data_IF_896971796143
#
_entry.id   IF_896971796143
#
_cell.length_a   1.000
_cell.length_b   1.000
_cell.length_c   1.000
_cell.angle_alpha   90.00
_cell.angle_beta   90.00
_cell.angle_gamma   90.00
#
_symmetry.space_group_name_H-M   'P 1'
#
loop_
_entity.id
_entity.type
_entity.pdbx_description
1 polymer ?
#
# COMPACT_ATOMS: atom_id res chain seq x y z
N UNK A 1 20.94 9.19 11.72
CA UNK A 1 20.89 9.49 10.58
C UNK A 1 21.39 8.66 9.65
N UNK A 2 20.44 8.20 8.92
CA UNK A 2 20.28 7.30 7.44
C UNK A 2 21.17 7.46 6.69
N UNK A 3 20.91 8.72 6.37
CA UNK A 3 22.31 8.95 5.48
C UNK A 3 23.81 8.94 5.68
N UNK A 4 24.64 8.37 7.15
CA UNK A 4 25.94 8.30 7.77
C UNK A 4 25.76 6.94 8.34
N UNK A 5 24.74 5.96 8.17
CA UNK A 5 24.84 4.63 8.39
C UNK A 5 24.70 3.79 7.95
N UNK A 6 23.58 4.12 6.44
CA UNK A 6 22.96 2.72 5.35
C UNK A 6 22.82 3.49 4.33
N UNK A 7 23.28 4.38 3.63
CA UNK A 7 22.44 5.35 2.98
C UNK A 7 22.07 4.60 1.41
N UNK A 8 23.10 3.23 1.39
CA UNK A 8 22.45 2.04 0.04
C UNK A 8 21.34 1.31 0.48
N UNK A 9 20.46 1.51 1.57
CA UNK A 9 19.99 0.14 2.17
C UNK A 9 18.59 0.30 2.53
N UNK A 10 18.79 1.68 2.81
CA UNK A 10 17.46 2.57 3.90
C UNK A 10 16.86 3.63 3.24
N UNK A 11 15.80 4.15 2.41
CA UNK A 11 15.41 5.05 1.68
C UNK A 11 14.17 5.35 3.05
N UNK A 12 14.20 6.78 3.31
CA UNK A 12 13.30 7.30 4.23
C UNK A 12 11.59 8.06 3.24
N UNK A 13 10.64 7.76 4.18
CA UNK A 13 9.56 8.22 3.50
C UNK A 13 9.08 9.10 4.49
N UNK A 14 8.74 10.36 4.68
CA UNK A 14 8.25 11.33 5.59
C UNK A 14 6.85 11.33 5.65
N UNK A 15 6.16 11.71 6.75
CA UNK A 15 5.09 11.98 7.04
C UNK A 15 4.07 12.75 7.08
N UNK A 16 2.58 13.09 7.01
CA UNK A 16 1.67 14.48 7.41
C UNK A 16 1.69 14.99 9.09
N UNK A 17 1.96 15.94 9.75
CA UNK A 17 1.35 15.91 10.81
C UNK A 17 0.23 16.54 10.93
N UNK A 18 -1.00 15.65 10.70
CA UNK A 18 -2.16 15.92 10.60
C UNK A 18 -2.84 16.92 12.20
N UNK A 19 -1.79 17.27 12.95
CA UNK A 19 -2.23 18.16 14.44
C UNK A 19 -2.06 19.26 13.41
N UNK A 20 -3.42 19.92 14.02
CA UNK A 20 -3.59 21.22 13.55
C UNK A 20 -4.81 21.25 12.43
N UNK A 21 -4.98 20.29 11.22
CA UNK A 21 -5.78 20.43 10.23
C UNK A 21 -7.13 20.92 10.59
N UNK A 22 -7.47 22.26 9.69
CA UNK A 22 -8.47 22.82 9.83
C UNK A 22 -8.09 24.41 10.43
N UNK A 23 -6.72 24.23 10.83
CA UNK A 23 -6.46 25.64 11.41
C UNK A 23 -6.01 26.44 10.25
N UNK A 24 -5.96 27.99 10.04
CA UNK A 24 -5.67 28.66 9.14
C UNK A 24 -4.34 28.39 9.03
N UNK A 25 -3.78 28.45 8.15
CA UNK A 25 -2.26 28.22 7.53
C UNK A 25 -1.45 26.67 7.86
N UNK A 26 -2.41 25.90 8.27
CA UNK A 26 -2.40 24.37 8.17
C UNK A 26 -1.96 23.78 7.26
N UNK A 27 -2.29 23.51 5.98
CA UNK A 27 -1.75 23.39 4.38
C UNK A 27 -0.51 23.78 4.05
N UNK A 28 -0.87 25.18 4.18
CA UNK A 28 0.97 25.81 4.14
C UNK A 28 1.62 25.24 4.46
N UNK A 29 1.87 25.38 5.67
CA UNK A 29 2.83 24.55 6.20
C UNK A 29 3.26 23.29 6.42
N UNK A 30 1.73 22.29 5.66
CA UNK A 30 2.46 20.90 5.65
C UNK A 30 2.98 20.91 4.24
N UNK A 31 2.61 21.76 3.43
CA UNK A 31 3.11 21.67 2.30
C UNK A 31 4.67 22.01 2.33
N UNK A 32 4.80 22.88 3.09
CA UNK A 32 6.33 23.49 3.11
C UNK A 32 7.23 22.41 3.86
N UNK A 33 6.88 21.42 4.50
CA UNK A 33 7.43 20.69 5.71
C UNK A 33 7.47 19.15 5.13
N UNK A 34 6.50 19.07 3.96
CA UNK A 34 7.62 18.05 2.81
C UNK A 34 8.00 18.72 1.68
N UNK A 35 8.27 19.91 1.24
CA UNK A 35 9.16 20.41 0.63
C UNK A 35 10.55 20.53 1.52
N UNK A 36 10.76 20.63 2.36
CA UNK A 36 11.87 20.80 3.57
C UNK A 36 12.54 19.14 3.83
N UNK A 37 11.22 18.23 3.73
CA UNK A 37 12.03 16.94 4.41
C UNK A 37 12.25 16.25 2.75
N UNK A 38 11.76 16.76 1.76
CA UNK A 38 12.56 16.19 0.74
C UNK A 38 13.76 16.45 0.69
N UNK A 39 13.69 18.23 0.52
CA UNK A 39 15.11 18.64 0.83
C UNK A 39 16.46 18.03 1.38
N UNK A 40 15.80 17.37 2.81
CA UNK A 40 16.57 16.70 3.44
C UNK A 40 16.54 15.13 3.06
N UNK A 41 16.04 14.67 2.07
CA UNK A 41 16.61 13.26 1.35
C UNK A 41 15.38 12.77 1.99
N UNK A 42 14.03 12.76 2.21
CA UNK A 42 12.91 11.86 2.05
C UNK A 42 12.71 11.71 0.82
N UNK A 43 12.84 10.38 0.73
CA UNK A 43 12.43 10.01 -0.57
C UNK A 43 10.76 9.78 -0.79
N UNK A 44 9.89 10.38 -0.34
CA UNK A 44 8.34 9.73 -0.72
C UNK A 44 7.72 10.30 0.63
N UNK A 45 6.31 10.03 0.36
CA UNK A 45 5.62 10.63 1.37
C UNK A 45 4.58 9.66 1.89
N UNK A 46 4.34 8.78 3.03
CA UNK A 46 3.87 7.80 3.65
C UNK A 46 2.26 8.92 3.97
N UNK A 47 1.58 7.71 3.77
CA UNK A 47 0.19 7.93 4.49
C UNK A 47 -0.07 7.10 5.33
N UNK A 48 -0.80 7.08 6.59
CA UNK A 48 -1.21 5.88 7.60
C UNK A 48 -2.43 5.62 7.48
N UNK A 49 -3.22 4.87 7.60
CA UNK A 49 -4.19 4.16 7.56
C UNK A 49 -5.19 5.08 8.78
N UNK A 50 -4.33 5.83 9.55
CA UNK A 50 -5.09 7.22 10.68
C UNK A 50 -6.37 8.38 9.59
N UNK A 51 -5.70 8.52 8.63
CA UNK A 51 -6.46 9.06 7.87
C UNK A 51 -7.58 8.40 7.33
N UNK A 52 -8.79 8.84 7.40
CA UNK A 52 -9.96 8.28 7.63
C UNK A 52 -10.49 7.20 8.98
N UNK A 53 -9.45 6.75 9.44
CA UNK A 53 -9.93 6.10 10.71
C UNK A 53 -10.23 7.07 11.99
N UNK A 54 -8.91 8.22 11.91
CA UNK A 54 -9.20 8.50 13.84
C UNK A 54 -8.57 10.21 13.31
N UNK A 55 -8.30 10.41 12.29
CA UNK A 55 -7.71 11.76 12.01
C UNK A 55 -9.01 12.81 12.49
N UNK A 56 -8.84 13.69 13.00
CA UNK A 56 -10.18 14.49 13.59
C UNK A 56 -9.45 15.94 13.39
N UNK A 57 -10.42 17.26 12.53
CA UNK A 57 -10.01 18.28 12.22
C UNK A 57 -10.16 19.26 13.80
N UNK A 58 -9.44 20.13 13.58
CA UNK A 58 -9.92 21.49 14.59
C UNK A 58 -11.30 21.39 15.25
N UNK A 59 -12.68 20.84 14.52
CA UNK A 59 -13.57 20.65 15.10
C UNK A 59 -14.26 19.48 15.25
N UNK A 60 -13.17 18.52 15.57
CA UNK A 60 -13.50 17.20 15.89
C UNK A 60 -14.17 16.08 15.24
N UNK A 61 -14.04 16.87 13.51
CA UNK A 61 -14.83 15.77 12.28
C UNK A 61 -13.74 15.11 11.91
N UNK A 62 -14.09 13.53 11.41
CA UNK A 62 -13.28 12.76 10.56
C UNK A 62 -12.90 13.46 9.50
N UNK A 63 -11.64 13.62 8.77
CA UNK A 63 -11.09 13.90 7.73
C UNK A 63 -10.82 12.62 7.06
N UNK A 64 -11.67 12.94 5.88
CA UNK A 64 -11.34 12.21 4.55
C UNK A 64 -10.05 12.02 4.13
N UNK A 65 -10.34 10.86 3.48
CA UNK A 65 -8.97 10.60 2.92
C UNK A 65 -8.81 11.50 1.56
N UNK A 66 -9.87 11.89 1.10
CA UNK A 66 -10.22 13.20 -0.24
C UNK A 66 -10.17 14.39 0.05
N UNK A 67 -9.90 14.75 1.27
CA UNK A 67 -10.44 15.98 2.04
C UNK A 67 -9.44 17.18 1.22
N UNK A 68 -9.83 18.45 0.67
CA UNK A 68 -9.56 18.80 -0.33
C UNK A 68 -8.47 19.91 0.11
N UNK A 69 -8.21 19.69 1.63
CA UNK A 69 -7.23 20.75 2.22
C UNK A 69 -5.76 19.89 1.95
N UNK A 70 -5.73 18.83 1.86
CA UNK A 70 -5.10 17.54 1.46
C UNK A 70 -4.03 17.76 -0.17
N UNK A 71 -5.32 18.38 -1.16
CA UNK A 71 -4.78 18.42 -2.76
C UNK A 71 -3.31 18.67 -2.82
N UNK A 72 -3.37 20.46 -2.58
CA UNK A 72 -1.96 21.01 -2.32
C UNK A 72 -0.69 19.88 -1.91
N UNK A 73 -0.67 19.07 -0.78
CA UNK A 73 0.25 18.01 -0.08
C UNK A 73 0.65 17.36 -1.51
N UNK A 74 -0.22 16.63 -1.99
CA UNK A 74 -0.16 15.74 -3.14
C UNK A 74 0.07 16.34 -4.25
N UNK A 75 -0.30 17.18 -4.80
CA UNK A 75 0.00 18.15 -6.00
C UNK A 75 1.64 18.52 -5.92
N UNK A 76 2.20 18.75 -4.52
CA UNK A 76 3.76 19.11 -3.84
C UNK A 76 4.31 17.91 -4.36
N UNK A 77 3.53 16.68 -4.19
CA UNK A 77 4.53 16.07 -3.83
C UNK A 77 5.18 15.67 -5.37
N UNK A 78 3.68 15.48 -6.40
CA UNK A 78 4.01 15.44 -7.73
C UNK A 78 4.92 16.08 -8.53
N UNK A 79 5.13 17.59 -7.86
CA UNK A 79 6.03 18.71 -8.36
C UNK A 79 7.52 18.10 -8.09
N UNK A 80 7.90 17.57 -7.02
CA UNK A 80 9.25 16.69 -6.20
C UNK A 80 9.65 15.67 -6.86
N UNK A 81 8.88 15.20 -7.99
CA UNK A 81 8.75 13.49 -8.14
C UNK A 81 9.11 12.60 -6.87
N UNK A 82 8.46 13.18 -6.26
CA UNK A 82 8.31 12.00 -4.74
C UNK A 82 6.88 11.07 -5.00
N UNK A 83 6.83 9.68 -4.60
CA UNK A 83 5.65 9.11 -4.87
C UNK A 83 5.33 9.25 -3.11
N UNK A 84 3.45 9.26 -3.11
CA UNK A 84 2.71 8.77 -1.97
C UNK A 84 2.65 7.36 -2.09
N UNK A 85 2.74 6.96 -1.01
CA UNK A 85 3.21 5.48 -0.70
C UNK A 85 1.57 5.67 0.50
N UNK A 86 0.32 5.46 0.19
CA UNK A 86 -0.48 5.44 0.94
C UNK A 86 -1.58 4.28 1.51
N UNK A 87 -1.55 4.22 2.97
CA UNK A 87 -2.67 2.61 3.45
C UNK A 87 -4.09 3.43 3.76
N UNK A 88 -5.12 3.19 3.02
CA UNK A 88 -6.36 3.38 3.33
C UNK A 88 -6.98 2.26 3.42
N UNK A 89 -7.86 2.53 4.79
CA UNK A 89 -8.91 0.77 5.03
C UNK A 89 -7.96 -0.08 5.97
N UNK A 90 -8.66 -1.35 5.96
CA UNK A 90 -7.97 -2.17 6.19
C UNK A 90 -8.46 -3.49 5.44
N UNK A 91 -8.71 -5.05 5.29
CA UNK A 91 -9.00 -6.05 4.52
C UNK A 91 -10.75 -5.84 4.73
N UNK A 92 -11.12 -5.99 3.44
CA UNK A 92 -13.06 -5.67 3.61
C UNK A 92 -13.75 -6.52 4.76
N UNK A 93 -13.14 -7.97 4.72
CA UNK A 93 -13.78 -8.80 5.62
C UNK A 93 -13.78 -8.61 7.29
N UNK A 94 -12.58 -7.11 7.28
CA UNK A 94 -12.71 -7.14 9.10
C UNK A 94 -14.43 -5.70 8.87
N UNK A 95 -14.94 -5.59 7.79
CA UNK A 95 -16.44 -5.39 7.37
C UNK A 95 -17.60 -6.41 7.32
N UNK A 96 -17.18 -7.40 7.14
CA UNK A 96 -18.11 -8.07 7.09
C UNK A 96 -18.67 -9.21 8.22
N UNK A 97 -19.66 -9.75 8.23
CA UNK A 97 -20.32 -10.37 9.42
C UNK A 97 -19.09 -11.49 10.06
N UNK A 98 -18.89 -11.54 11.25
CA UNK A 98 -18.08 -12.76 11.99
C UNK A 98 -18.56 -14.01 12.02
N UNK A 99 -18.74 -14.68 10.54
CA UNK A 99 -19.26 -16.05 10.69
C UNK A 99 -18.06 -16.75 9.98
N UNK A 100 -19.06 -18.09 9.53
CA UNK A 100 -18.31 -19.02 9.09
C UNK A 100 -17.81 -18.49 7.46
N UNK A 101 -18.64 -17.82 6.97
CA UNK A 101 -18.51 -17.55 5.78
C UNK A 101 -17.29 -16.18 5.17
N UNK A 102 -16.99 -15.49 6.74
CA UNK A 102 -15.68 -14.35 6.58
C UNK A 102 -14.68 -15.12 6.24
N UNK A 103 -13.71 -14.66 5.61
CA UNK A 103 -12.52 -15.46 5.11
C UNK A 103 -11.46 -15.18 6.28
N UNK A 104 -11.48 -14.11 7.09
CA UNK A 104 -10.68 -13.59 8.37
C UNK A 104 -11.41 -13.47 9.30
N UNK A 105 -12.52 -14.45 9.66
CA UNK A 105 -13.04 -14.64 10.66
C UNK A 105 -12.50 -15.15 12.36
N UNK A 106 -10.84 -16.04 12.03
CA UNK A 106 -9.93 -16.47 13.13
C UNK A 106 -9.30 -15.13 13.52
N UNK A 107 -8.90 -14.74 12.47
CA UNK A 107 -7.92 -13.40 13.05
C UNK A 107 -8.77 -12.22 13.76
N UNK A 108 -10.27 -12.33 13.44
CA UNK A 108 -10.75 -11.20 14.20
C UNK A 108 -11.49 -12.00 15.10
N UNK A 109 -11.70 -13.09 15.72
CA UNK A 109 -11.34 -13.64 17.10
C UNK A 109 -10.33 -13.39 17.73
N UNK A 110 -9.13 -13.69 17.13
CA UNK A 110 -8.14 -13.41 17.91
C UNK A 110 -7.53 -11.91 18.23
N UNK A 111 -7.53 -10.57 17.17
CA UNK A 111 -7.64 -9.90 17.31
C UNK A 111 -9.08 -8.89 17.33
N UNK A 112 -9.90 -8.81 18.01
CA UNK A 112 -11.18 -8.50 18.42
C UNK A 112 -10.96 -7.23 17.99
N UNK A 113 -10.23 -6.07 18.16
CA UNK A 113 -10.10 -4.58 17.99
C UNK A 113 -9.48 -4.85 16.39
N UNK A 114 -9.57 -5.32 15.51
CA UNK A 114 -9.50 -5.21 13.94
C UNK A 114 -11.49 -4.78 13.51
N UNK A 115 -12.18 -5.78 13.97
CA UNK A 115 -13.34 -5.81 13.68
C UNK A 115 -13.86 -4.50 13.56
N UNK A 116 -14.79 -4.07 12.14
CA UNK A 116 -15.21 -2.86 11.68
C UNK A 116 -17.00 -3.23 11.89
N UNK A 117 -17.71 -2.15 11.83
CA UNK A 117 -18.81 -2.27 12.22
C UNK A 117 -19.51 -0.94 11.70
N UNK A 118 -21.20 -0.72 12.10
CA UNK A 118 -22.14 0.19 11.65
C UNK A 118 -21.73 1.48 13.06
N UNK A 119 -21.22 1.04 13.76
CA UNK A 119 -20.62 1.98 14.53
C UNK A 119 -19.10 3.04 14.03
N UNK A 120 -18.79 3.05 13.09
CA UNK A 120 -17.59 3.66 12.45
C UNK A 120 -18.40 4.89 11.84
N UNK A 121 -17.56 6.11 11.99
CA UNK A 121 -18.18 6.87 11.35
C UNK A 121 -17.75 6.70 9.73
N UNK A 122 -17.32 5.77 9.16
CA UNK A 122 -17.09 5.62 8.20
C UNK A 122 -17.93 3.76 7.56
N UNK A 123 -17.35 3.67 6.12
CA UNK A 123 -17.81 2.37 5.87
C UNK A 123 -15.87 1.71 4.94
N UNK A 124 -16.28 0.81 4.59
CA UNK A 124 -14.98 0.87 3.81
C UNK A 124 -15.08 1.12 2.56
N UNK A 125 -16.06 0.95 1.64
CA UNK A 125 -16.90 1.49 0.13
C UNK A 125 -15.88 3.24 0.31
N UNK A 126 -16.40 3.72 1.76
CA UNK A 126 -16.65 5.48 1.11
C UNK A 126 -15.25 5.71 1.87
N UNK A 127 -13.76 4.71 2.33
CA UNK A 127 -12.39 4.98 2.35
C UNK A 127 -11.73 4.96 0.87
N UNK A 128 -12.56 3.58 0.48
CA UNK A 128 -11.93 2.93 -0.86
C UNK A 128 -12.39 4.40 -1.93
N UNK A 129 -13.21 4.51 -1.81
CA UNK A 129 -14.02 5.98 -2.72
C UNK A 129 -12.89 6.84 -2.68
N UNK A 130 -12.51 7.55 -1.83
CA UNK A 130 -12.29 8.61 -1.46
C UNK A 130 -10.46 8.41 -1.84
N UNK A 131 -10.03 7.37 -1.30
CA UNK A 131 -8.54 7.03 -1.98
C UNK A 131 -8.54 7.06 -3.22
N UNK A 132 -9.63 6.25 -4.23
CA UNK A 132 -9.52 6.73 -5.59
C UNK A 132 -9.93 8.32 -5.66
N UNK A 133 -10.74 8.89 -5.40
CA UNK A 133 -10.78 10.36 -5.48
C UNK A 133 -9.07 11.18 -5.58
N UNK A 134 -8.99 10.93 -4.75
CA UNK A 134 -7.41 11.70 -4.42
C UNK A 134 -6.46 11.19 -5.55
N UNK A 135 -5.97 9.97 -5.85
CA UNK A 135 -5.51 9.73 -6.84
C UNK A 135 -6.47 10.32 -8.33
N UNK A 136 -7.01 10.23 -8.76
CA UNK A 136 -8.27 10.73 -9.58
C UNK A 136 -7.62 12.11 -10.02
N UNK A 137 -7.85 12.96 -8.85
CA UNK A 137 -7.80 14.28 -8.68
C UNK A 137 -6.56 14.90 -9.01
N UNK A 138 -5.03 13.99 -8.76
CA UNK A 138 -3.67 14.31 -8.76
C UNK A 138 -2.64 13.25 -9.74
N UNK A 139 -3.74 13.78 -11.37
CA UNK A 139 -2.80 12.78 -11.99
C UNK A 139 -1.32 13.04 -12.30
N UNK A 140 -0.93 14.09 -11.76
CA UNK A 140 1.12 14.04 -12.31
C UNK A 140 1.63 13.53 -10.91
N UNK A 141 0.97 13.06 -9.88
CA UNK A 141 1.52 12.49 -8.41
C UNK A 141 1.23 11.12 -8.82
N UNK A 142 2.53 10.27 -8.65
CA UNK A 142 2.76 8.67 -8.49
C UNK A 142 2.63 8.38 -7.02
N UNK A 143 1.39 7.00 -7.27
CA UNK A 143 0.85 6.91 -6.01
C UNK A 143 1.06 5.69 -5.73
N UNK A 144 1.51 5.15 -4.35
CA UNK A 144 1.65 3.49 -4.02
C UNK A 144 0.80 3.24 -2.87
N UNK A 145 -0.96 2.81 -4.13
CA UNK A 145 -1.63 2.13 -3.13
C UNK A 145 -0.99 0.93 -2.09
N UNK A 146 -1.28 0.83 -0.58
CA UNK A 146 -0.67 -0.45 -0.23
C UNK A 146 -1.36 -1.37 0.04
N UNK A 147 -1.08 -2.93 0.09
CA UNK A 147 -1.59 -4.09 0.35
C UNK A 147 -2.70 -4.05 -0.86
N UNK A 148 -2.27 -4.03 -2.02
CA UNK A 148 -2.60 -4.07 -3.64
C UNK A 148 -4.68 -3.15 -3.79
N UNK A 149 -4.32 -1.79 -2.48
CA UNK A 149 -5.87 -1.24 -2.62
C UNK A 149 -6.69 -2.22 -1.29
N UNK A 150 -6.08 -2.97 -0.77
CA UNK A 150 -7.20 -4.00 -0.50
C UNK A 150 -7.68 -4.59 -1.68
N UNK A 151 -7.46 -4.64 -2.73
CA UNK A 151 -8.13 -5.62 -3.66
C UNK A 151 -7.40 -6.79 -4.12
N UNK A 152 -6.49 -7.49 -3.05
CA UNK A 152 -5.77 -9.08 -3.72
C UNK A 152 -6.71 -9.80 -4.05
N UNK A 153 -8.01 -10.11 -2.76
CA UNK A 153 -8.58 -11.05 -3.32
C UNK A 153 -9.79 -11.12 -4.56
N UNK A 154 -9.68 -9.62 -5.23
CA UNK A 154 -10.28 -8.85 -6.44
C UNK A 154 -9.93 -8.42 -7.52
N UNK A 155 -8.83 -9.17 -7.87
CA UNK A 155 -7.99 -8.89 -9.04
C UNK A 155 -8.49 -8.56 -10.34
N UNK A 156 -9.71 -8.52 -10.38
CA UNK A 156 -10.92 -8.42 -11.12
C UNK A 156 -10.99 -6.58 -11.77
N UNK A 157 -11.51 -6.16 -10.45
CA UNK A 157 -11.79 -5.29 -9.39
C UNK A 157 -10.53 -4.18 -9.61
N UNK A 158 -9.58 -4.66 -8.89
CA UNK A 158 -8.41 -4.22 -9.30
C UNK A 158 -7.25 -4.01 -10.53
N UNK A 159 -8.08 -4.75 -11.25
CA UNK A 159 -7.85 -4.26 -13.49
C UNK A 159 -8.48 -3.43 -13.41
N UNK A 160 -9.57 -2.89 -13.25
CA UNK A 160 -10.59 -1.80 -13.36
C UNK A 160 -10.22 -0.84 -12.99
N UNK A 161 -9.73 -0.72 -11.82
CA UNK A 161 -9.06 0.49 -11.24
C UNK A 161 -7.56 1.09 -11.56
N UNK A 162 -7.03 0.09 -11.55
CA UNK A 162 -5.33 0.25 -12.95
C UNK A 162 -5.39 0.54 -13.54
N UNK A 163 -6.40 0.26 -14.41
CA UNK A 163 -6.53 0.50 -15.94
C UNK A 163 -7.17 1.79 -16.04
N UNK A 164 -8.40 2.33 -15.27
CA UNK A 164 -8.63 4.37 -14.76
C UNK A 164 -7.50 5.03 -14.02
N UNK A 165 -6.86 4.30 -13.27
CA UNK A 165 -5.90 5.28 -12.65
C UNK A 165 -4.49 4.59 -13.20
N UNK A 166 -3.57 5.46 -14.44
CA UNK A 166 -2.57 5.27 -14.53
C UNK A 166 -1.42 5.39 -13.97
N UNK A 167 -1.79 6.33 -12.74
CA UNK A 167 -0.51 7.25 -11.97
C UNK A 167 -0.54 6.37 -10.96
N UNK A 168 -1.35 5.46 -10.43
CA UNK A 168 -1.33 4.53 -9.80
C UNK A 168 -0.26 3.56 -9.53
N UNK A 169 0.93 2.83 -8.43
CA UNK A 169 1.61 1.48 -8.49
C UNK A 169 0.44 1.03 -7.04
N UNK A 170 1.20 -0.18 -7.15
CA UNK A 170 0.71 -0.90 -5.86
C UNK A 170 1.51 -2.18 -4.96
N UNK A 171 1.31 -2.69 -3.99
CA UNK A 171 2.77 -3.53 -3.45
C UNK A 171 1.54 -4.43 -2.87
N UNK A 172 2.69 -5.31 -2.30
CA UNK A 172 1.71 -6.67 -2.00
C UNK A 172 2.35 -7.45 -0.64
N UNK A 173 2.58 -6.38 0.07
CA UNK A 173 2.48 -6.35 1.60
C UNK A 173 1.54 -6.42 2.40
N UNK A 174 1.48 -7.64 3.06
CA UNK A 174 0.73 -7.92 4.20
C UNK A 174 -0.64 -9.07 3.64
N UNK A 175 -0.34 -9.24 2.25
CA UNK A 175 -1.60 -9.90 1.21
C UNK A 175 -1.14 -10.73 0.56
N UNK A 176 0.08 -11.63 0.37
CA UNK A 176 0.65 -12.46 -0.35
C UNK A 176 -0.40 -13.99 -0.02
N UNK A 177 -1.04 -14.27 0.96
CA UNK A 177 -1.75 -15.27 0.89
C UNK A 177 -2.71 -15.14 -0.29
N UNK A 178 -3.46 -14.01 -0.13
CA UNK A 178 -4.74 -13.76 -1.52
C UNK A 178 -4.11 -14.02 -2.63
N UNK A 179 -2.87 -13.24 -2.85
CA UNK A 179 -2.40 -13.92 -4.27
C UNK A 179 -2.21 -15.17 -4.59
N UNK A 180 -1.43 -15.90 -3.50
CA UNK A 180 -1.24 -17.91 -3.92
C UNK A 180 -2.51 -18.58 -3.42
N UNK A 181 -3.33 -17.87 -3.35
CA UNK A 181 -4.70 -18.82 -3.79
C UNK A 181 -5.29 -18.77 -5.04
N UNK A 182 -4.90 -18.36 -6.40
CA UNK A 182 -5.05 -17.57 -7.30
C UNK A 182 -4.21 -17.64 -8.25
N UNK A 183 -3.39 -18.92 -8.12
CA UNK A 183 -1.97 -18.61 -9.15
C UNK A 183 -2.52 -18.76 -10.48
N UNK A 184 -3.50 -18.59 -11.10
CA UNK A 184 -3.24 -18.68 -12.77
C UNK A 184 -3.85 -17.12 -12.92
N UNK A 185 -4.71 -16.74 -12.38
CA UNK A 185 -5.19 -15.19 -12.18
C UNK A 185 -4.23 -14.07 -11.70
N UNK A 186 -3.61 -14.24 -10.66
CA UNK A 186 -2.27 -14.10 -10.37
C UNK A 186 -1.27 -13.74 -11.25
N UNK A 187 -0.75 -14.60 -11.53
CA UNK A 187 0.43 -14.66 -12.77
C UNK A 187 -0.44 -13.66 -14.42
N UNK A 188 -1.33 -13.94 -14.49
CA UNK A 188 -1.68 -12.84 -15.15
C UNK A 188 -1.86 -11.58 -15.05
N UNK A 189 -2.08 -11.68 -14.02
CA UNK A 189 -2.46 -10.06 -13.36
C UNK A 189 -1.02 -9.42 -13.32
N UNK A 190 -0.10 -10.16 -12.91
CA UNK A 190 1.39 -10.24 -12.65
C UNK A 190 2.18 -9.59 -14.33
N UNK A 191 1.91 -10.47 -14.96
CA UNK A 191 2.08 -10.56 -16.43
C UNK A 191 1.77 -9.19 -16.97
N UNK A 192 0.18 -8.66 -16.95
CA UNK A 192 -0.10 -7.24 -17.39
C UNK A 192 0.47 -6.04 -16.90
N UNK A 193 0.58 -5.96 -15.50
CA UNK A 193 0.96 -4.73 -14.57
C UNK A 193 2.28 -5.20 -14.08
N UNK A 194 3.23 -5.38 -14.33
CA UNK A 194 4.56 -6.00 -14.04
C UNK A 194 5.16 -5.00 -13.76
N UNK A 195 4.97 -3.37 -14.41
CA UNK A 195 5.47 -2.48 -14.00
C UNK A 195 5.01 -1.52 -13.49
N UNK A 196 3.70 -1.65 -12.52
CA UNK A 196 3.11 -1.48 -11.81
C UNK A 196 2.72 -2.01 -10.55
N UNK A 197 3.85 -3.55 -9.68
CA UNK A 197 3.93 -3.81 -8.74
C UNK A 197 5.30 -3.91 -8.35
N UNK A 198 4.92 -3.43 -6.76
CA UNK A 198 6.40 -3.73 -6.14
C UNK A 198 6.18 -4.47 -5.41
N UNK A 199 7.75 -5.05 -4.88
CA UNK A 199 7.45 -6.17 -3.58
C UNK A 199 7.32 -5.37 -2.00
N UNK A 200 6.89 -5.97 -1.14
CA UNK A 200 6.68 -4.88 0.36
C UNK A 200 6.29 -6.52 0.72
N UNK A 201 6.33 -6.41 2.30
CA UNK A 201 6.42 -7.40 2.93
C UNK A 201 5.13 -6.55 4.51
N UNK A 202 5.30 -5.38 4.28
CA UNK A 202 4.80 -4.85 5.93
C UNK A 202 5.16 -5.14 7.21
N UNK A 203 6.16 -5.86 7.50
CA UNK A 203 7.27 -5.61 8.51
C UNK A 203 8.98 -6.33 7.70
N UNK A 204 9.56 -6.41 9.07
CA UNK A 204 11.02 -6.77 8.83
C UNK A 204 11.05 -8.36 9.58
N UNK A 205 10.52 -9.84 8.68
CA UNK A 205 10.99 -10.94 9.90
C UNK A 205 11.84 -11.51 8.70
N UNK A 206 12.87 -11.59 8.58
CA UNK A 206 13.45 -12.56 7.77
C UNK A 206 12.46 -14.00 7.17
N UNK A 207 12.72 -14.59 8.34
CA UNK A 207 12.32 -15.88 8.14
C UNK A 207 10.61 -16.19 7.43
N UNK A 208 10.17 -15.30 6.76
CA UNK A 208 8.84 -15.16 6.22
C UNK A 208 8.92 -14.84 4.75
N UNK A 209 10.26 -14.71 4.77
CA UNK A 209 10.26 -13.83 3.02
C UNK A 209 10.55 -15.27 1.84
N UNK A 210 10.79 -16.43 2.68
CA UNK A 210 10.67 -17.22 1.56
C UNK A 210 9.26 -17.87 1.09
N UNK A 211 8.44 -17.52 2.25
CA UNK A 211 6.99 -17.90 1.42
C UNK A 211 6.73 -17.04 0.59
N UNK A 212 7.30 -15.66 0.43
CA UNK A 212 6.85 -14.74 -0.78
C UNK A 212 7.86 -15.13 -1.99
N UNK A 213 8.99 -15.31 -1.74
CA UNK A 213 9.76 -16.23 -2.79
C UNK A 213 9.07 -17.44 -3.42
N UNK A 214 8.30 -18.35 -2.52
CA UNK A 214 7.94 -19.48 -3.13
C UNK A 214 6.69 -19.24 -3.80
N UNK A 215 6.15 -18.27 -3.18
CA UNK A 215 4.90 -17.79 -3.99
C UNK A 215 4.80 -16.92 -5.55
N UNK A 216 5.86 -16.50 -5.27
CA UNK A 216 5.94 -15.27 -6.44
C UNK A 216 6.98 -16.70 -7.47
N UNK A 217 8.24 -17.02 -7.24
CA UNK A 217 8.83 -17.96 -7.92
C UNK A 217 8.65 -18.95 -8.71
N UNK A 218 7.74 -19.90 -7.98
CA UNK A 218 8.29 -21.45 -8.32
C UNK A 218 6.65 -21.52 -8.75
N UNK A 219 6.58 -23.06 -9.37
CA UNK A 219 4.95 -23.43 -9.91
C UNK A 219 4.99 -24.82 -8.63
N UNK A 220 5.09 -24.44 -7.39
CA UNK A 220 4.75 -25.24 -6.22
C UNK A 220 3.31 -25.14 -5.89
N UNK A 221 2.70 -26.40 -5.47
CA UNK A 221 1.44 -26.28 -5.36
C UNK A 221 1.34 -26.82 -3.90
N UNK A 222 0.13 -26.67 -3.89
CA UNK A 222 -0.64 -27.06 -2.18
C UNK A 222 0.41 -27.04 -0.99
N UNK A 223 1.18 -25.60 -0.81
CA UNK A 223 1.95 -25.43 0.32
C UNK A 223 1.01 -24.61 1.65
N UNK A 224 1.59 -24.20 2.64
CA UNK A 224 1.20 -23.62 3.97
C UNK A 224 1.71 -22.57 3.93
N UNK A 225 0.89 -21.54 4.72
CA UNK A 225 1.19 -20.26 4.98
C UNK A 225 1.65 -20.39 6.25
N UNK A 226 2.73 -19.33 6.39
CA UNK A 226 3.50 -19.20 7.62
C UNK A 226 2.07 -18.65 8.70
N UNK A 227 1.29 -17.74 8.23
CA UNK A 227 0.72 -17.30 9.12
C UNK A 227 -1.24 -17.84 9.01
N UNK A 228 -1.14 -18.55 10.15
CA UNK A 228 -2.29 -19.36 10.12
C UNK A 228 -3.42 -18.64 10.45
N UNK A 229 -3.40 -17.39 11.04
CA UNK A 229 -4.95 -16.54 11.48
C UNK A 229 -4.99 -15.66 10.04
N UNK A 230 -4.00 -15.18 9.63
CA UNK A 230 -4.79 -14.58 8.35
C UNK A 230 -5.17 -15.38 7.19
N UNK A 231 -4.73 -16.50 7.42
CA UNK A 231 -5.02 -17.16 5.71
C UNK A 231 -4.71 -18.96 6.08
N UNK A 232 -6.41 -19.56 6.40
CA UNK A 232 -6.43 -20.79 6.53
C UNK A 232 -5.95 -22.14 5.05
N UNK A 233 -5.82 -21.42 4.08
CA UNK A 233 -5.68 -21.91 2.57
C UNK A 233 -4.89 -22.48 2.69
N UNK A 234 -4.27 -23.22 1.31
CA UNK A 234 -3.21 -23.38 0.75
C UNK A 234 -3.24 -22.24 -0.53
N UNK A 235 -1.52 -22.34 -0.36
CA UNK A 235 -0.53 -21.46 -1.52
C UNK A 235 -0.19 -22.29 -2.43
N UNK A 236 -0.36 -21.42 -3.49
CA UNK A 236 0.38 -21.89 -5.36
C UNK A 236 1.16 -21.09 -5.03
N UNK A 237 2.21 -21.31 -6.32
CA UNK A 237 3.32 -20.66 -6.83
C UNK A 237 2.85 -20.10 -7.94
N UNK A 238 3.13 -18.73 -8.30
CA UNK A 238 2.85 -18.40 -9.69
C UNK A 238 3.54 -18.45 -10.75
N UNK A 239 4.88 -19.26 -10.60
CA UNK A 239 5.72 -19.32 -11.25
C UNK A 239 6.43 -18.30 -12.17
N UNK A 240 6.16 -16.80 -11.73
CA UNK A 240 6.62 -16.02 -12.49
C UNK A 240 8.06 -15.76 -12.97
N UNK A 241 7.93 -15.21 -14.13
CA UNK A 241 9.51 -15.13 -15.34
C UNK A 241 10.79 -13.79 -14.50
N UNK A 242 11.53 -15.04 -14.96
CA UNK A 242 13.11 -14.01 -13.63
C UNK A 242 12.39 -12.27 -14.61
N UNK A 243 12.69 -11.67 -15.67
CA UNK A 243 12.08 -10.53 -16.23
C UNK A 243 10.81 -9.77 -15.31
N UNK A 244 9.84 -10.28 -14.62
CA UNK A 244 8.94 -10.05 -14.21
C UNK A 244 9.48 -10.25 -12.56
N UNK A 245 10.23 -10.89 -11.99
CA UNK A 245 10.49 -10.94 -10.81
C UNK A 245 11.05 -9.92 -10.45
N UNK A 246 12.38 -9.94 -11.21
CA UNK A 246 13.31 -8.19 -11.27
C UNK A 246 12.42 -7.19 -11.21
N UNK A 247 11.37 -6.59 -11.94
CA UNK A 247 10.42 -5.70 -11.89
C UNK A 247 10.09 -5.74 -10.43
N UNK A 248 9.01 -6.40 -9.97
CA UNK A 248 8.58 -6.41 -8.50
C UNK A 248 9.62 -6.53 -7.09
N UNK A 249 10.39 -7.21 -7.38
CA UNK A 249 11.71 -6.68 -6.42
C UNK A 249 12.50 -5.58 -6.72
N UNK A 250 12.86 -5.25 -7.80
CA UNK A 250 13.58 -3.51 -7.80
C UNK A 250 13.36 -2.95 -8.86
N UNK A 251 12.82 -2.67 -9.99
CA UNK A 251 13.43 -2.33 -11.02
C UNK A 251 12.04 -0.99 -10.85
N UNK A 252 10.56 -1.78 -10.37
CA UNK A 252 9.75 -0.79 -10.15
C UNK A 252 9.76 0.05 -8.97
N UNK A 253 10.66 -0.25 -8.28
CA UNK A 253 11.15 0.85 -7.17
C UNK A 253 12.01 2.05 -7.45
N UNK A 254 13.09 1.48 -8.23
CA UNK A 254 14.14 2.29 -8.70
C UNK A 254 13.37 2.82 -9.66
N UNK A 255 12.52 2.91 -10.25
CA UNK A 255 11.54 3.73 -11.22
C UNK A 255 10.95 5.19 -10.34
N UNK A 256 10.14 4.28 -9.41
CA UNK A 256 9.11 5.48 -8.89
C UNK A 256 9.90 5.83 -7.68
N UNK A 257 11.02 5.16 -6.73
CA UNK A 257 11.61 5.92 -5.70
C UNK A 257 12.73 6.74 -6.35
N UNK A 258 12.85 8.37 -6.38
CA UNK A 258 14.33 8.61 -6.59
C UNK A 258 15.34 8.83 -5.45
N UNK A 259 16.50 8.69 -6.46
CA UNK A 259 17.67 8.02 -5.69
C UNK A 259 17.99 7.25 -4.91
N UNK A 260 17.49 5.93 -5.67
CA UNK A 260 17.71 4.85 -4.90
C UNK A 260 19.34 4.53 -5.56
N UNK A 261 19.97 3.37 -5.58
CA UNK A 261 21.57 3.20 -5.94
C UNK A 261 20.76 1.88 -6.74
N UNK A 262 20.67 2.04 -7.88
CA UNK A 262 20.74 0.92 -9.14
C UNK A 262 21.91 0.10 -8.58
N UNK A 263 23.27 0.42 -7.88
CA UNK A 263 24.22 -0.57 -8.23
C UNK A 263 23.94 -1.51 -7.33
N UNK A 264 22.96 -1.22 -6.18
CA UNK A 264 23.15 -3.01 -5.36
C UNK A 264 22.19 -3.84 -5.97
N UNK A 265 21.29 -3.66 -7.22
CA UNK A 265 20.78 -4.65 -7.39
C UNK A 265 21.51 -5.48 -8.80
N UNK A 266 20.91 -6.65 -9.43
CA UNK A 266 21.72 -7.43 -10.30
C UNK A 266 21.50 -7.19 -11.29
N UNK A 267 22.12 -6.78 -12.97
CA UNK A 267 21.45 -6.58 -13.79
C UNK A 267 20.12 -7.68 -14.32
#
# INVERSE_FOLDING_TARGET
NVGKNAPKRFAIFTNILFEGIGKPGWTEGAVKLLEEDVKRGAKGLKIYKSLGFSVKDNAGKLVPVDDPRLDPIWAKAGELGVPVLIHTADPRPFWDPLDRYNERWLELKIHKGRKRGSQDEFTWEQLITQQHHAFRKNPKTKFIAAHMGWYPNDLAKLDSILTTLPNVSVEIGAVIAELGRQPRTGRKFFEKYQDRILFGKDSWVPSEYPTYFRVLETEDEYFPYHKKYHAFWRMYGLGLPDAILKKVYYKNALRLIPGLDASQFPQ
#
